data_IF_605610686966
#
_entry.id   IF_605610686966
#
_cell.length_a   1.000
_cell.length_b   1.000
_cell.length_c   1.000
_cell.angle_alpha   90.00
_cell.angle_beta   90.00
_cell.angle_gamma   90.00
#
_symmetry.space_group_name_H-M   'P 1'
#
loop_
_entity.id
_entity.type
_entity.pdbx_description
1 polymer ?
#
# COMPACT_ATOMS: atom_id res chain seq x y z
N UNK A 1 28.31 -20.36 -11.48
CA UNK A 1 28.10 -19.00 -10.49
C UNK A 1 26.78 -18.16 -10.54
N UNK A 2 26.47 -19.23 -11.72
CA UNK A 2 24.65 -18.57 -12.28
C UNK A 2 23.69 -19.27 -11.16
N UNK A 3 23.64 -20.09 -10.23
CA UNK A 3 22.87 -20.73 -9.44
C UNK A 3 22.66 -19.98 -8.48
N UNK A 4 23.66 -19.55 -7.40
CA UNK A 4 23.62 -18.85 -6.55
C UNK A 4 23.26 -17.44 -6.79
N UNK A 5 23.12 -16.74 -8.25
CA UNK A 5 22.06 -15.58 -8.62
C UNK A 5 20.93 -15.63 -8.55
N UNK A 6 20.54 -17.20 -9.48
CA UNK A 6 19.50 -17.54 -9.18
C UNK A 6 18.57 -17.99 -7.98
N UNK A 7 18.99 -18.62 -7.17
CA UNK A 7 18.40 -19.04 -6.03
C UNK A 7 18.08 -17.89 -5.39
N UNK A 8 19.29 -16.64 -5.37
CA UNK A 8 18.80 -15.11 -4.42
C UNK A 8 17.65 -14.47 -5.24
N UNK A 9 17.34 -14.47 -6.74
CA UNK A 9 16.15 -14.40 -7.12
C UNK A 9 15.25 -14.63 -7.02
N UNK A 10 15.01 -15.65 -7.06
CA UNK A 10 13.80 -16.66 -6.33
C UNK A 10 12.83 -16.56 -5.23
N UNK A 11 14.63 -16.47 -4.37
CA UNK A 11 14.34 -16.38 -2.64
C UNK A 11 13.18 -14.86 -2.41
N UNK A 12 13.57 -13.77 -3.35
CA UNK A 12 13.57 -12.34 -3.30
C UNK A 12 12.38 -12.17 -3.88
N UNK A 13 11.84 -12.91 -4.50
CA UNK A 13 10.24 -12.93 -5.31
C UNK A 13 9.70 -13.54 -4.33
N UNK A 14 9.88 -14.54 -3.58
CA UNK A 14 9.01 -15.12 -2.54
C UNK A 14 9.18 -14.07 -1.54
N UNK A 15 9.92 -13.20 -1.23
CA UNK A 15 10.06 -12.31 -0.02
C UNK A 15 8.88 -11.05 -0.39
N UNK A 16 9.05 -10.80 -1.67
CA UNK A 16 7.86 -9.88 -1.96
C UNK A 16 6.74 -10.35 -2.12
N UNK A 17 6.16 -11.30 -2.15
CA UNK A 17 5.09 -11.99 -2.38
C UNK A 17 4.64 -12.20 -1.10
N UNK A 18 5.69 -12.70 -0.02
CA UNK A 18 4.93 -12.81 1.46
C UNK A 18 4.77 -11.07 2.20
N UNK A 19 5.67 -10.50 1.41
CA UNK A 19 5.53 -9.27 1.85
C UNK A 19 4.04 -8.16 1.89
N UNK A 20 3.78 -9.07 0.32
CA UNK A 20 2.64 -8.11 -0.44
C UNK A 20 1.07 -9.16 0.35
N UNK A 21 1.59 -10.17 0.73
CA UNK A 21 -0.17 -11.28 1.68
C UNK A 21 0.08 -11.04 2.32
N UNK A 22 0.87 -10.57 3.32
CA UNK A 22 1.29 -9.77 4.43
C UNK A 22 0.63 -7.92 5.00
N UNK A 23 0.02 -7.59 3.80
CA UNK A 23 -0.48 -6.51 3.52
C UNK A 23 1.12 -5.47 3.86
N UNK A 24 1.99 -5.83 3.84
CA UNK A 24 3.36 -4.94 4.32
C UNK A 24 4.07 -4.58 2.61
N UNK A 25 3.26 -4.29 1.74
CA UNK A 25 3.53 -4.00 0.22
C UNK A 25 4.38 -2.40 0.65
N UNK A 26 4.15 -1.86 1.36
CA UNK A 26 4.91 -0.49 0.97
C UNK A 26 6.66 -0.90 1.79
N UNK A 27 7.09 -1.84 2.32
CA UNK A 27 8.01 -1.77 2.38
C UNK A 27 9.02 -2.95 1.76
N UNK A 28 8.69 -3.53 0.78
CA UNK A 28 9.13 -4.05 -0.74
C UNK A 28 10.10 -3.70 -1.10
N UNK A 29 9.93 -2.03 -1.77
CA UNK A 29 11.23 -1.81 -2.36
C UNK A 29 12.63 -1.41 -1.49
N UNK A 30 12.32 -0.76 0.09
CA UNK A 30 13.23 -1.29 0.98
C UNK A 30 13.88 -1.94 1.26
N UNK A 31 12.96 -3.29 1.39
CA UNK A 31 13.83 -4.61 1.84
C UNK A 31 14.25 -4.95 0.48
N UNK A 32 13.82 -4.84 -0.90
CA UNK A 32 14.57 -5.40 -1.69
C UNK A 32 15.85 -4.74 -1.82
N UNK A 33 15.61 -3.17 -1.64
CA UNK A 33 16.80 -2.52 -1.70
C UNK A 33 18.32 -3.10 -0.82
N UNK A 34 17.66 -3.21 0.55
CA UNK A 34 18.60 -3.45 1.39
C UNK A 34 19.54 -4.56 1.07
N UNK A 35 18.70 -5.80 0.43
CA UNK A 35 19.20 -6.87 -0.34
C UNK A 35 20.02 -6.52 -1.63
N UNK A 36 19.69 -5.75 -2.48
CA UNK A 36 20.40 -5.93 -3.82
C UNK A 36 21.61 -4.54 -3.82
N UNK A 37 21.13 -3.67 -2.50
CA UNK A 37 21.95 -2.35 -2.19
C UNK A 37 21.59 -1.01 -3.31
N UNK A 38 22.02 -0.58 -4.42
CA UNK A 38 21.17 -0.17 -5.88
C UNK A 38 20.61 -0.64 -6.94
N UNK A 39 19.08 -0.02 -7.36
CA UNK A 39 18.05 -0.33 -8.53
C UNK A 39 18.89 -0.52 -9.32
N UNK A 40 20.07 -0.33 -10.33
CA UNK A 40 20.45 -0.71 -10.99
C UNK A 40 21.00 -2.20 -11.20
N UNK A 41 21.34 -2.74 -9.89
CA UNK A 41 21.71 -3.89 -9.43
C UNK A 41 20.40 -5.15 -9.32
N UNK A 42 19.33 -4.60 -9.89
CA UNK A 42 18.06 -5.31 -9.59
C UNK A 42 18.02 -6.21 -10.61
N UNK A 43 17.69 -7.62 -10.20
CA UNK A 43 17.20 -8.48 -11.67
C UNK A 43 16.09 -8.13 -12.08
N UNK A 44 16.19 -7.99 -13.03
CA UNK A 44 14.87 -7.60 -14.01
C UNK A 44 13.68 -8.18 -13.53
N UNK A 45 13.34 -9.33 -13.48
CA UNK A 45 12.36 -10.19 -12.51
C UNK A 45 11.68 -9.59 -11.35
N UNK A 46 12.49 -8.77 -10.60
CA UNK A 46 12.32 -8.73 -9.42
C UNK A 46 12.04 -7.16 -9.44
N UNK A 47 12.58 -6.45 -10.45
CA UNK A 47 12.07 -4.85 -10.67
C UNK A 47 10.59 -5.23 -11.48
N UNK A 48 10.51 -6.04 -11.97
CA UNK A 48 9.30 -6.50 -12.60
C UNK A 48 8.14 -6.38 -11.95
N UNK A 49 8.19 -7.02 -10.72
CA UNK A 49 7.68 -7.36 -9.71
C UNK A 49 7.21 -6.15 -9.09
N UNK A 50 8.02 -5.69 -8.75
CA UNK A 50 7.78 -4.72 -7.54
C UNK A 50 7.34 -3.20 -8.55
N UNK A 51 7.41 -3.44 -9.43
CA UNK A 51 6.36 -2.07 -10.94
C UNK A 51 5.12 -2.70 -10.66
N UNK A 52 4.92 -3.85 -10.85
CA UNK A 52 3.54 -4.45 -10.77
C UNK A 52 2.75 -4.52 -9.50
N UNK A 53 3.66 -4.56 -8.34
CA UNK A 53 2.66 -4.31 -6.94
C UNK A 53 2.50 -3.08 -6.91
N UNK A 54 3.48 -2.21 -6.92
CA UNK A 54 3.05 -0.70 -6.78
C UNK A 54 2.07 0.00 -7.52
N UNK A 55 1.91 -0.15 -9.05
CA UNK A 55 0.94 -0.07 -9.80
C UNK A 55 -0.03 -0.82 -9.49
N UNK A 56 -0.03 -1.87 -8.84
CA UNK A 56 -1.76 -2.43 -8.47
C UNK A 56 -2.11 -1.59 -7.00
N UNK A 57 -1.57 -1.49 -6.24
CA UNK A 57 -1.61 -0.71 -5.03
C UNK A 57 -1.56 1.13 -4.81
N UNK A 58 -2.12 1.28 -6.63
CA UNK A 58 -2.00 2.93 -7.08
C UNK A 58 -1.10 3.85 -6.03
N UNK A 59 -0.01 3.40 -6.16
CA UNK A 59 1.34 4.52 -5.55
C UNK A 59 2.63 4.08 -6.69
N UNK A 60 2.58 4.16 -8.20
CA UNK A 60 3.30 4.03 -9.04
C UNK A 60 4.88 4.70 -8.74
N UNK A 61 4.31 6.30 -8.40
CA UNK A 61 4.92 7.06 -8.05
C UNK A 61 6.25 6.47 -6.98
N UNK A 62 6.03 5.88 -6.24
CA UNK A 62 7.24 5.05 -4.94
C UNK A 62 8.35 4.42 -6.73
N UNK A 63 8.19 3.72 -7.47
CA UNK A 63 9.22 3.01 -8.46
C UNK A 63 9.66 3.94 -9.54
N UNK A 64 9.02 5.35 -9.48
CA UNK A 64 9.82 6.46 -10.66
C UNK A 64 11.00 6.24 -10.80
N UNK A 65 12.11 6.35 -9.62
CA UNK A 65 13.20 6.80 -9.34
C UNK A 65 14.25 5.12 -9.51
N UNK A 66 13.42 4.11 -8.71
CA UNK A 66 14.32 3.07 -8.90
C UNK A 66 14.08 2.49 -10.73
N UNK A 67 13.00 2.36 -11.05
CA UNK A 67 13.05 1.69 -12.44
C UNK A 67 13.61 2.85 -13.38
N UNK A 68 13.65 4.37 -13.39
CA UNK A 68 14.04 4.80 -14.42
C UNK A 68 15.81 4.84 -14.00
N UNK A 69 16.42 4.77 -12.70
CA UNK A 69 17.62 4.91 -12.62
C UNK A 69 18.22 2.89 -13.20
N UNK A 70 17.33 1.88 -12.90
CA UNK A 70 17.88 0.83 -13.70
C UNK A 70 17.89 0.99 -15.83
N UNK A 71 16.81 1.76 -15.92
CA UNK A 71 16.92 1.91 -17.52
C UNK A 71 17.95 2.54 -17.92
N UNK A 72 18.21 3.79 -16.88
CA UNK A 72 19.84 4.54 -17.60
C UNK A 72 21.09 3.67 -17.71
N UNK A 73 20.86 2.32 -16.71
CA UNK A 73 22.32 2.06 -16.74
C UNK A 73 22.96 0.71 -17.64
N UNK A 74 23.77 1.89 -17.90
CA UNK A 74 24.51 0.73 -19.39
C UNK A 74 24.78 -0.57 -19.37
N UNK A 75 24.79 -1.78 -17.97
CA UNK A 75 24.73 -3.01 -17.88
C UNK A 75 23.51 -3.09 -18.52
N UNK A 76 22.51 -2.52 -18.06
CA UNK A 76 20.90 -2.82 -18.43
C UNK A 76 20.77 -2.63 -20.02
N UNK A 77 21.34 -1.90 -20.52
CA UNK A 77 20.51 -1.62 -21.67
C UNK A 77 20.61 -3.05 -23.00
N UNK A 78 21.53 -4.21 -23.10
CA UNK A 78 21.96 -4.60 -23.54
C UNK A 78 21.08 -6.71 -23.05
N UNK A 79 19.98 -6.26 -22.02
CA UNK A 79 19.45 -7.41 -21.73
C UNK A 79 18.27 -7.84 -22.51
N UNK A 80 18.01 -8.81 -22.53
CA UNK A 80 16.60 -9.16 -23.49
C UNK A 80 14.97 -8.38 -22.69
N UNK A 81 15.34 -8.16 -21.28
CA UNK A 81 14.44 -7.64 -20.59
C UNK A 81 13.85 -6.20 -20.74
N UNK A 82 14.79 -5.83 -20.54
CA UNK A 82 15.11 -4.33 -21.04
C UNK A 82 13.90 -3.66 -21.67
N UNK A 83 13.96 -4.22 -22.92
CA UNK A 83 12.26 -4.02 -23.67
C UNK A 83 10.87 -3.64 -22.72
N UNK A 84 10.69 -4.96 -22.01
CA UNK A 84 9.44 -5.48 -21.26
C UNK A 84 9.36 -4.23 -20.03
N UNK A 85 10.61 -3.88 -19.26
CA UNK A 85 10.64 -3.08 -18.14
C UNK A 85 10.56 -0.93 -18.87
N UNK A 86 10.88 -1.20 -20.07
CA UNK A 86 10.76 0.01 -20.66
C UNK A 86 9.23 0.29 -20.40
N UNK A 87 8.60 -0.46 -21.47
CA UNK A 87 7.19 -0.85 -22.05
C UNK A 87 6.21 -0.47 -20.81
N UNK A 88 7.17 -1.41 -19.32
CA UNK A 88 6.44 -1.51 -18.41
C UNK A 88 6.53 -0.39 -17.43
N UNK A 89 7.56 0.23 -17.93
CA UNK A 89 7.84 1.65 -16.65
C UNK A 89 6.63 2.77 -17.52
N UNK A 90 7.17 2.92 -18.68
CA UNK A 90 6.27 4.00 -19.26
C UNK A 90 4.44 3.84 -19.24
N UNK A 91 3.74 2.49 -18.99
CA UNK A 91 2.75 2.24 -19.10
C UNK A 91 1.95 2.21 -17.47
N UNK A 92 2.81 1.57 -16.54
CA UNK A 92 2.73 1.87 -15.11
C UNK A 92 3.32 2.91 -13.93
N UNK A 93 4.02 3.47 -14.61
CA UNK A 93 4.54 5.02 -14.24
C UNK A 93 4.75 6.02 -14.31
N UNK A 94 5.08 6.02 -15.53
CA UNK A 94 5.06 7.24 -15.96
C UNK A 94 3.84 8.62 -16.88
N UNK A 95 3.02 7.31 -17.64
CA UNK A 95 1.70 8.15 -18.01
C UNK A 95 0.42 8.08 -16.82
N UNK A 96 0.87 7.49 -15.95
CA UNK A 96 -0.54 7.28 -14.72
C UNK A 96 -0.02 8.49 -13.86
N UNK A 97 1.16 8.89 -13.64
CA UNK A 97 2.00 9.97 -13.31
C UNK A 97 1.87 11.35 -14.03
N UNK A 98 1.74 11.07 -15.18
CA UNK A 98 1.80 12.15 -15.97
C UNK A 98 3.32 13.07 -16.53
N UNK A 99 3.80 11.94 -16.71
CA UNK A 99 5.34 12.32 -16.84
C UNK A 99 5.27 12.18 -18.25
N UNK A 100 4.92 13.27 -18.86
CA UNK A 100 4.93 12.93 -20.44
C UNK A 100 6.03 13.19 -21.44
N UNK A 101 6.90 14.10 -20.57
CA UNK A 101 8.10 14.45 -21.36
C UNK A 101 9.10 13.25 -21.56
N UNK A 102 9.34 12.88 -20.30
CA UNK A 102 9.94 11.62 -19.80
C UNK A 102 9.84 10.27 -20.32
N UNK A 103 8.05 9.90 -20.40
CA UNK A 103 7.68 8.76 -21.45
C UNK A 103 8.30 9.07 -22.59
N UNK A 104 8.03 10.44 -23.47
CA UNK A 104 8.27 10.46 -24.80
C UNK A 104 9.94 10.64 -25.42
N UNK A 105 10.82 11.30 -24.18
CA UNK A 105 12.43 10.38 -24.21
C UNK A 105 12.58 9.11 -24.51
N UNK A 106 11.82 8.63 -23.54
CA UNK A 106 12.33 6.73 -23.39
C UNK A 106 12.04 6.42 -24.50
N UNK A 107 10.81 6.56 -24.79
CA UNK A 107 10.19 5.97 -26.29
C UNK A 107 11.37 6.06 -27.81
N UNK A 108 12.03 7.59 -27.80
CA UNK A 108 12.49 7.97 -28.92
C UNK A 108 14.01 7.72 -28.61
N UNK A 109 14.54 7.94 -27.56
CA UNK A 109 16.24 7.13 -27.14
C UNK A 109 16.43 6.20 -26.80
N UNK A 110 14.95 5.15 -26.97
CA UNK A 110 15.65 3.59 -26.66
C UNK A 110 15.60 2.99 -28.02
N UNK A 111 16.78 2.38 -28.16
CA UNK A 111 16.97 1.56 -29.71
C UNK A 111 16.43 -0.03 -29.08
N UNK A 112 15.76 -0.38 -28.16
CA UNK A 112 15.00 -1.42 -27.51
C UNK A 112 13.72 -1.63 -28.51
N UNK A 113 12.87 0.19 -28.83
CA UNK A 113 11.59 -0.43 -29.64
C UNK A 113 11.26 -0.80 -30.81
N UNK A 114 10.89 -1.48 -31.32
CA UNK A 114 10.35 -1.36 -32.79
C UNK A 114 9.97 -0.71 -33.10
N UNK A 115 9.54 0.00 -34.59
CA UNK A 115 8.82 0.80 -34.93
C UNK A 115 7.35 1.18 -34.82
N UNK A 116 6.48 -0.36 -34.84
CA UNK A 116 5.08 -0.12 -34.63
C UNK A 116 4.86 0.26 -33.28
N UNK A 117 5.95 -0.34 -31.73
CA UNK A 117 5.40 -0.38 -30.72
C UNK A 117 5.65 0.89 -30.38
N UNK A 118 6.86 1.98 -30.84
CA UNK A 118 7.12 3.50 -30.73
C UNK A 118 6.03 4.06 -31.67
N UNK A 119 5.33 3.78 -32.34
CA UNK A 119 4.07 4.83 -33.16
C UNK A 119 2.80 4.44 -31.63
N UNK A 120 2.62 3.19 -31.59
CA UNK A 120 1.79 2.74 -30.26
C UNK A 120 1.31 3.37 -28.61
N UNK A 121 3.27 3.46 -28.53
CA UNK A 121 3.55 4.38 -27.19
C UNK A 121 3.64 5.73 -27.65
N UNK A 122 3.92 6.52 -28.56
CA UNK A 122 3.56 7.83 -29.15
C UNK A 122 1.93 8.01 -29.11
N UNK A 123 1.44 6.89 -29.44
CA UNK A 123 -0.41 7.27 -29.61
C UNK A 123 -0.97 7.46 -28.01
N UNK A 124 -0.23 6.38 -27.06
CA UNK A 124 -0.62 6.49 -26.12
C UNK A 124 -0.17 7.44 -24.79
N UNK A 125 0.98 8.42 -25.28
CA UNK A 125 0.97 9.62 -25.03
C UNK A 125 0.39 10.58 -25.26
N UNK A 126 -0.01 10.96 -26.77
CA UNK A 126 -0.44 11.85 -27.03
C UNK A 126 -2.27 12.02 -26.23
N UNK A 127 -2.56 11.00 -26.23
CA UNK A 127 -3.86 10.25 -25.84
C UNK A 127 -4.23 10.86 -24.23
N UNK A 128 -2.88 10.40 -23.20
CA UNK A 128 -2.37 11.23 -22.00
C UNK A 128 -2.29 12.43 -21.95
N UNK A 129 -1.86 13.30 -23.33
CA UNK A 129 -1.90 14.34 -22.95
C UNK A 129 -3.37 15.08 -23.22
N UNK A 130 -3.64 14.71 -24.05
CA UNK A 130 -5.25 15.20 -24.69
C UNK A 130 -6.16 15.36 -23.25
N UNK A 131 -6.05 13.81 -22.30
CA UNK A 131 -6.77 13.71 -21.03
C UNK A 131 -6.41 14.85 -20.08
N UNK A 132 -5.41 14.98 -20.40
CA UNK A 132 -4.83 16.22 -19.01
C UNK A 132 -5.21 17.43 -19.36
N UNK A 133 -5.31 17.62 -20.67
CA UNK A 133 -5.32 19.13 -20.99
C UNK A 133 -7.32 19.49 -20.82
N UNK A 134 -8.05 18.05 -20.94
CA UNK A 134 -9.16 18.65 -21.01
C UNK A 134 -9.80 18.50 -19.34
N UNK A 135 -9.59 17.64 -18.43
CA UNK A 135 -9.39 17.71 -16.84
C UNK A 135 -9.26 19.51 -16.31
N UNK A 136 -7.77 19.84 -17.23
CA UNK A 136 -7.24 21.58 -17.32
C UNK A 136 -8.24 22.16 -17.63
N UNK A 137 -8.91 22.27 -18.85
CA UNK A 137 -10.17 22.73 -19.06
C UNK A 137 -11.10 22.58 -18.33
N UNK A 138 -12.26 21.71 -18.36
CA UNK A 138 -12.72 21.29 -17.36
C UNK A 138 -12.91 21.92 -15.88
N UNK A 139 -11.83 22.15 -14.95
CA UNK A 139 -11.41 22.72 -14.46
C UNK A 139 -11.54 24.81 -14.18
N UNK A 140 -10.90 24.96 -15.54
CA UNK A 140 -10.80 26.44 -15.44
C UNK A 140 -12.39 26.97 -16.13
N UNK A 141 -13.14 25.85 -16.33
CA UNK A 141 -14.14 26.32 -17.15
C UNK A 141 -15.37 26.20 -15.52
N UNK A 142 -15.08 25.17 -14.92
CA UNK A 142 -15.84 25.18 -13.32
C UNK A 142 -15.48 26.03 -12.31
N UNK A 143 -14.36 26.52 -12.36
CA UNK A 143 -13.43 27.92 -11.55
C UNK A 143 -14.50 29.08 -12.00
N UNK A 144 -14.95 29.13 -12.99
CA UNK A 144 -15.81 30.38 -13.27
C UNK A 144 -17.02 30.13 -12.72
N UNK A 145 -17.47 29.36 -12.35
CA UNK A 145 -19.07 28.61 -11.93
C UNK A 145 -19.45 28.34 -10.41
N UNK A 146 -18.28 28.56 -9.97
CA UNK A 146 -18.30 27.81 -8.41
C UNK A 146 -17.18 28.52 -7.44
N UNK A 147 -17.84 29.84 -7.02
CA UNK A 147 -17.40 30.86 -6.04
C UNK A 147 -18.45 29.52 -5.01
N UNK A 148 -19.33 28.58 -5.30
CA UNK A 148 -19.74 28.32 -3.83
C UNK A 148 -18.61 26.59 -3.22
N UNK A 149 -17.79 25.87 -4.64
CA UNK A 149 -17.15 24.84 -4.28
C UNK A 149 -15.73 24.80 -3.62
N UNK A 150 -15.33 26.47 -3.37
CA UNK A 150 -14.10 26.62 -2.72
C UNK A 150 -13.93 25.57 -1.15
N UNK A 151 -15.51 25.77 -0.58
CA UNK A 151 -14.90 24.70 0.39
C UNK A 151 -15.12 22.98 0.06
N UNK A 152 -15.25 22.56 -1.00
CA UNK A 152 -14.58 21.07 -1.24
C UNK A 152 -13.77 20.66 -0.78
N UNK A 153 -12.91 21.13 -2.02
CA UNK A 153 -11.40 20.73 -2.11
C UNK A 153 -10.51 21.40 -1.21
N UNK A 154 -11.24 22.05 -0.25
CA UNK A 154 -10.51 22.63 0.81
C UNK A 154 -10.44 21.16 1.63
N UNK A 155 -11.79 21.23 1.97
CA UNK A 155 -12.12 19.91 2.89
C UNK A 155 -11.82 18.85 2.78
N UNK A 156 -11.96 18.22 1.24
CA UNK A 156 -10.93 16.74 1.09
C UNK A 156 -9.40 17.15 1.25
N UNK A 157 -8.57 18.51 0.77
CA UNK A 157 -6.69 18.53 0.77
C UNK A 157 -7.13 18.28 2.36
N UNK A 158 -7.88 18.88 3.28
CA UNK A 158 -7.73 18.66 4.86
C UNK A 158 -7.56 17.50 5.06
N UNK A 159 -8.82 16.58 4.54
CA UNK A 159 -9.04 15.11 5.19
C UNK A 159 -8.08 14.35 4.63
N UNK A 160 -7.40 15.00 3.57
CA UNK A 160 -6.19 13.82 2.58
C UNK A 160 -5.18 13.96 4.16
N UNK A 161 -5.02 15.22 4.56
CA UNK A 161 -3.91 15.39 5.60
C UNK A 161 -4.38 14.91 6.99
N UNK A 162 -5.73 14.88 7.05
CA UNK A 162 -5.95 14.05 8.55
C UNK A 162 -5.92 12.81 8.57
N UNK A 163 -6.06 12.09 6.98
CA UNK A 163 -5.61 10.88 6.80
C UNK A 163 -4.50 10.07 7.11
N UNK A 164 -3.46 10.95 6.45
CA UNK A 164 -1.91 10.69 6.31
C UNK A 164 -1.42 11.01 7.65
N UNK A 165 -1.93 11.55 9.03
CA UNK A 165 -1.72 12.43 10.42
C UNK A 165 -2.13 10.62 10.93
N UNK A 166 -3.66 10.42 10.50
CA UNK A 166 -3.94 8.94 11.28
C UNK A 166 -3.37 8.25 10.88
N UNK A 167 -2.86 8.13 9.76
CA UNK A 167 -2.07 6.48 9.40
C UNK A 167 -1.12 6.54 10.05
N UNK A 168 -0.19 7.50 10.00
CA UNK A 168 1.10 7.90 10.79
C UNK A 168 1.06 7.39 12.38
N UNK A 169 -0.25 7.75 13.04
CA UNK A 169 -0.52 7.58 14.58
C UNK A 169 -0.87 6.59 14.54
N UNK A 170 -1.83 5.60 14.28
CA UNK A 170 -2.36 4.45 13.68
C UNK A 170 -1.40 3.35 13.80
N UNK A 171 -0.21 3.28 13.10
CA UNK A 171 0.70 2.54 12.53
C UNK A 171 1.59 2.65 13.82
N UNK A 172 1.54 4.03 14.83
CA UNK A 172 2.42 3.82 16.32
C UNK A 172 2.31 3.76 17.65
N UNK A 173 0.27 3.82 16.71
CA UNK A 173 -0.10 2.91 18.24
C UNK A 173 -0.60 1.46 18.25
N UNK A 174 -1.16 0.62 17.04
CA UNK A 174 -1.04 -0.38 16.78
C UNK A 174 0.53 -1.39 17.25
N UNK A 175 1.31 -0.67 17.13
CA UNK A 175 2.27 -1.24 17.69
C UNK A 175 2.94 -1.49 18.97
N UNK A 176 1.73 -0.69 19.65
CA UNK A 176 2.04 -0.88 21.33
C UNK A 176 1.13 -2.12 21.67
N UNK A 177 1.81 -2.90 23.00
CA UNK A 177 1.14 -3.93 23.35
C UNK A 177 0.01 -4.06 23.47
N UNK A 178 -1.04 -3.35 22.82
CA UNK A 178 -2.15 -2.54 23.70
C UNK A 178 -3.35 -4.17 24.86
N UNK A 179 -3.07 -5.25 24.05
CA UNK A 179 -3.12 -6.39 25.27
C UNK A 179 -2.36 -6.69 26.55
N UNK A 180 -1.20 -6.06 26.92
CA UNK A 180 -0.57 -6.13 27.33
C UNK A 180 -0.61 -5.16 28.74
N UNK A 181 -0.98 -3.83 28.16
CA UNK A 181 -1.57 -2.57 29.00
C UNK A 181 -2.51 -2.65 29.40
N UNK A 182 -3.56 -3.33 28.75
CA UNK A 182 -5.24 -3.23 28.74
C UNK A 182 -4.74 -4.77 30.03
N UNK A 183 -4.10 -5.41 30.55
CA UNK A 183 -4.51 -6.48 31.15
C UNK A 183 -3.68 -5.94 32.55
N UNK A 184 -2.57 -5.42 31.97
CA UNK A 184 -1.90 -4.55 33.31
C UNK A 184 -2.80 -3.75 34.32
N UNK A 185 -3.91 -2.68 33.40
CA UNK A 185 -4.70 -1.93 33.90
C UNK A 185 -5.92 -2.69 34.68
N UNK A 186 -6.55 -4.38 33.90
CA UNK A 186 -6.93 -5.04 34.49
C UNK A 186 -6.35 -5.49 35.90
N UNK A 187 -5.34 -5.88 35.59
CA UNK A 187 -5.14 -6.24 37.37
C UNK A 187 -4.89 -5.17 38.47
N UNK A 188 -4.61 -3.95 37.61
CA UNK A 188 -4.20 -3.15 38.90
C UNK A 188 -5.81 -2.66 39.51
N UNK A 189 -6.61 -2.70 38.18
CA UNK A 189 -8.03 -2.33 38.55
C UNK A 189 -8.28 -3.47 40.21
N UNK A 190 -8.12 -4.80 39.72
CA UNK A 190 -8.46 -5.79 40.65
C UNK A 190 -7.59 -5.87 41.94
N UNK A 191 -6.56 -5.21 41.62
CA UNK A 191 -5.92 -5.05 43.15
C UNK A 191 -6.23 -4.00 43.72
N UNK A 192 -6.68 -2.33 43.07
CA UNK A 192 -6.99 -1.60 43.83
C UNK A 192 -8.39 -1.95 44.67
N UNK A 193 -9.43 -2.66 43.79
CA UNK A 193 -10.45 -3.37 44.49
C UNK A 193 -10.31 -4.14 45.70
N UNK A 194 -9.47 -5.00 45.65
CA UNK A 194 -9.23 -6.18 46.45
C UNK A 194 -7.98 -5.42 47.58
N UNK A 195 -7.52 -4.17 47.63
CA UNK A 195 -7.02 -3.97 48.66
C UNK A 195 -7.47 -2.63 49.24
N UNK A 196 -9.13 -2.06 48.79
CA UNK A 196 -9.67 -1.29 49.52
C UNK A 196 -10.63 -2.06 50.68
N UNK A 197 -10.26 -2.70 51.94
CA UNK A 197 -11.38 -3.02 52.77
C UNK A 197 -12.14 -2.16 53.40
N UNK A 198 -12.39 -1.61 53.05
CA UNK A 198 -13.86 -0.58 53.68
C UNK A 198 -14.52 0.31 52.26
N UNK A 199 -14.64 -0.28 51.32
CA UNK A 199 -15.62 0.33 50.20
C UNK A 199 -16.98 -0.86 50.15
N UNK A 200 -18.20 -0.28 50.49
CA UNK A 200 -19.33 -1.40 50.30
C UNK A 200 -19.98 -0.86 48.74
N UNK A 201 -19.42 0.27 48.14
CA UNK A 201 -19.51 0.63 47.05
C UNK A 201 -19.49 0.10 45.76
N UNK A 202 -18.52 -0.88 45.50
CA UNK A 202 -18.34 -1.55 44.17
C UNK A 202 -19.04 -3.21 43.75
N UNK A 203 -19.67 -3.83 44.89
CA UNK A 203 -20.23 -4.93 44.78
C UNK A 203 -21.42 -4.70 43.67
N UNK A 204 -21.85 -4.23 43.50
CA UNK A 204 -23.14 -4.00 42.52
C UNK A 204 -22.79 -3.89 41.27
N UNK A 205 -21.85 -3.27 40.94
CA UNK A 205 -21.14 -3.14 39.37
C UNK A 205 -20.56 -4.37 39.52
N UNK A 206 -19.35 -5.48 40.28
CA UNK A 206 -19.22 -6.26 39.81
C UNK A 206 -20.37 -8.12 39.65
N UNK A 207 -21.36 -7.64 40.79
CA UNK A 207 -22.52 -8.60 40.59
C UNK A 207 -23.21 -8.35 38.94
N UNK A 208 -23.36 -7.24 38.41
CA UNK A 208 -23.73 -7.00 37.15
C UNK A 208 -22.64 -7.47 36.22
N UNK A 209 -21.67 -7.11 35.99
CA UNK A 209 -20.78 -7.85 35.37
C UNK A 209 -20.74 -9.19 34.76
N UNK A 210 -20.45 -9.88 36.17
CA UNK A 210 -20.90 -11.33 36.68
C UNK A 210 -22.47 -12.01 35.87
N UNK A 211 -23.04 -11.28 36.38
CA UNK A 211 -24.45 -11.69 35.36
C UNK A 211 -24.23 -11.04 33.62
N UNK A 212 -23.85 -10.03 33.18
CA UNK A 212 -23.53 -10.11 31.97
C UNK A 212 -22.97 -11.30 31.84
N UNK A 213 -21.91 -11.51 31.33
CA UNK A 213 -20.54 -12.74 31.70
C UNK A 213 -21.97 -14.10 31.74
N UNK A 214 -22.40 -14.46 32.84
CA UNK A 214 -23.45 -15.46 32.82
C UNK A 214 -24.17 -15.47 31.67
N UNK A 215 -25.01 -14.22 31.67
CA UNK A 215 -25.82 -14.49 30.16
C UNK A 215 -25.54 -14.34 29.14
N UNK A 216 -24.40 -13.69 28.45
CA UNK A 216 -23.42 -13.92 27.19
C UNK A 216 -23.02 -15.63 27.32
N UNK A 217 -22.42 -15.75 28.39
CA UNK A 217 -22.33 -17.03 28.54
C UNK A 217 -23.56 -18.72 28.23
N UNK A 218 -24.75 -18.12 28.50
CA UNK A 218 -25.98 -18.85 28.46
C UNK A 218 -26.72 -18.61 27.12
N UNK A 219 -26.44 -17.44 26.72
CA UNK A 219 -26.74 -17.12 25.09
C UNK A 219 -25.78 -17.81 24.34
N UNK A 220 -24.51 -17.52 24.08
CA UNK A 220 -23.52 -18.76 24.15
C UNK A 220 -23.71 -20.28 23.83
N UNK A 221 -23.81 -21.25 24.87
CA UNK A 221 -23.97 -22.76 24.80
C UNK A 221 -25.28 -22.94 24.80
N UNK A 222 -26.78 -21.78 25.19
CA UNK A 222 -28.01 -22.33 24.45
C UNK A 222 -27.99 -22.61 22.65
N UNK A 223 -27.38 -21.45 22.10
CA UNK A 223 -27.46 -21.85 20.60
C UNK A 223 -26.77 -23.32 20.34
N UNK A 224 -26.63 -24.20 20.81
CA UNK A 224 -25.43 -25.49 20.62
C UNK A 224 -26.45 -26.20 21.18
N UNK A 225 -27.72 -26.79 21.90
CA UNK A 225 -28.47 -27.66 22.06
C UNK A 225 -29.44 -27.76 21.72
N UNK A 226 -29.96 -27.16 20.39
CA UNK A 226 -31.49 -26.99 19.56
C UNK A 226 -31.18 -27.48 18.60
N UNK A 227 -30.55 -29.14 18.26
CA UNK A 227 -31.06 -29.98 17.07
C UNK A 227 -32.18 -30.73 17.31
N UNK A 228 -32.49 -30.11 16.35
CA UNK A 228 -34.27 -31.27 16.21
C UNK A 228 -33.92 -32.35 15.51
N UNK A 229 -34.35 -33.87 16.29
CA UNK A 229 -34.15 -35.12 15.47
C UNK A 229 -35.43 -34.84 15.39
N UNK A 230 -35.96 -35.27 14.15
CA UNK A 230 -37.15 -34.74 13.42
C UNK A 230 -37.67 -36.79 12.74
N UNK A 231 -38.35 -38.04 13.31
CA UNK A 231 -38.62 -38.82 12.33
C UNK A 231 -39.52 -38.79 11.27
#
# INVERSE_FOLDING_TARGET
MECSSEVKCSLCVVGIQALAEMDRWQEVLSWVLQYYQVPEKLPPKVLELCVLLYSKMQEPGAMLEAANTWLQDPDNLGLPEYRTLAELHLHRVLLPLGYLSEAEKLVVGSAAFSEEQRLDALQAISTARQQQKHKHSDSEENQKLNQEGSFSNKFLSLLMLLRRLWDSTVSHFFALPFRKSLLAALILCLLVVRFDPASPSSLPILCKLAQIFHWIREAMFSSSYQLPIHD
#
